data_IF_729377235739
#
_entry.id   IF_729377235739
#
_cell.length_a   1.000
_cell.length_b   1.000
_cell.length_c   1.000
_cell.angle_alpha   90.00
_cell.angle_beta   90.00
_cell.angle_gamma   90.00
#
_symmetry.space_group_name_H-M   'P 1'
#
loop_
_entity.id
_entity.type
_entity.pdbx_description
1 polymer ?
#
# COMPACT_ATOMS: atom_id res chain seq x y z
N UNK A 1 19.77 -2.37 -12.25
CA UNK A 1 18.38 -3.54 -12.23
C UNK A 1 17.18 -2.86 -11.55
N UNK A 2 16.21 -3.15 -11.37
CA UNK A 2 14.79 -3.51 -10.63
C UNK A 2 14.57 -2.73 -9.56
N UNK A 3 15.74 -3.63 -8.57
CA UNK A 3 15.89 -3.56 -6.99
C UNK A 3 16.50 -1.65 -7.20
N UNK A 4 17.84 -1.90 -7.80
CA UNK A 4 18.24 -0.33 -7.88
C UNK A 4 17.50 0.96 -8.02
N UNK A 5 16.42 0.86 -8.92
CA UNK A 5 15.65 1.67 -9.65
C UNK A 5 14.63 1.95 -8.34
N UNK A 6 13.92 1.23 -7.98
CA UNK A 6 13.25 1.08 -7.11
C UNK A 6 14.26 1.27 -5.45
N UNK A 7 14.79 1.07 -5.50
CA UNK A 7 16.22 1.60 -4.49
C UNK A 7 16.64 3.60 -4.42
N UNK A 8 16.58 3.53 -5.47
CA UNK A 8 16.35 4.86 -6.00
C UNK A 8 15.03 5.74 -5.66
N UNK A 9 13.85 5.03 -5.61
CA UNK A 9 12.30 6.18 -5.27
C UNK A 9 12.29 5.49 -4.10
N UNK A 10 12.31 4.64 -3.19
CA UNK A 10 12.08 4.87 -1.94
C UNK A 10 13.49 5.26 -0.89
N UNK A 11 13.04 5.94 0.07
CA UNK A 11 13.97 6.66 0.75
C UNK A 11 14.74 5.55 1.74
N UNK A 12 14.16 4.31 2.10
CA UNK A 12 14.24 3.64 2.94
C UNK A 12 14.62 2.46 2.41
N UNK A 13 15.35 2.10 1.19
CA UNK A 13 16.61 1.40 0.61
C UNK A 13 17.27 0.81 1.67
N UNK A 14 17.28 -0.40 2.76
CA UNK A 14 18.65 -0.49 3.22
C UNK A 14 19.48 -1.46 2.09
N UNK A 15 20.57 -1.09 2.28
CA UNK A 15 22.05 -2.02 1.98
C UNK A 15 21.85 -3.73 2.52
N UNK A 16 21.43 -4.59 1.80
CA UNK A 16 21.91 -5.60 2.38
C UNK A 16 22.64 -6.21 2.60
N UNK A 17 22.95 -6.95 3.81
CA UNK A 17 23.99 -7.19 5.02
C UNK A 17 24.75 -8.30 4.14
N UNK A 18 24.88 -9.00 2.58
CA UNK A 18 25.64 -10.11 1.96
C UNK A 18 26.09 -8.99 0.68
N UNK A 19 25.69 -8.37 0.10
CA UNK A 19 26.15 -8.09 -1.47
C UNK A 19 26.28 -6.63 -1.80
N UNK A 20 25.79 -6.13 -0.30
CA UNK A 20 26.07 -4.39 -1.21
C UNK A 20 24.71 -4.13 -1.72
N UNK A 21 24.15 -4.53 -2.09
CA UNK A 21 22.78 -4.30 -2.85
C UNK A 21 21.93 -3.47 -2.05
N UNK A 22 21.60 -2.34 -2.90
CA UNK A 22 20.16 -1.93 -2.17
C UNK A 22 18.58 -3.10 -2.32
N UNK A 23 18.38 -3.35 -1.07
CA UNK A 23 17.30 -4.16 -0.88
C UNK A 23 16.42 -4.03 -0.04
N UNK A 24 14.81 -3.22 -0.50
CA UNK A 24 14.28 -3.53 0.22
C UNK A 24 13.37 -4.01 1.07
N UNK A 25 13.76 -3.73 2.39
CA UNK A 25 13.32 -5.17 2.89
C UNK A 25 12.88 -4.73 4.52
N UNK A 26 12.00 -5.10 5.56
CA UNK A 26 11.57 -5.35 6.39
C UNK A 26 11.79 -6.23 7.72
N UNK A 27 11.47 -5.75 8.34
CA UNK A 27 10.94 -7.26 9.24
C UNK A 27 9.91 -8.45 9.22
N UNK A 28 8.60 -7.59 8.19
CA UNK A 28 7.46 -8.18 7.99
C UNK A 28 7.94 -8.96 6.89
N UNK A 29 9.14 -9.22 5.91
CA UNK A 29 9.18 -9.95 4.95
C UNK A 29 9.30 -11.34 5.33
N UNK A 30 10.05 -11.78 6.47
CA UNK A 30 10.28 -13.31 7.22
C UNK A 30 9.10 -13.83 6.93
N UNK A 31 8.17 -13.31 7.46
CA UNK A 31 6.79 -13.30 7.98
C UNK A 31 5.71 -13.34 6.93
N UNK A 32 5.59 -13.23 5.60
CA UNK A 32 4.91 -12.73 4.50
C UNK A 32 4.81 -13.84 3.45
N UNK A 33 3.69 -13.52 2.72
CA UNK A 33 3.83 -14.70 1.49
C UNK A 33 4.08 -13.46 0.30
N UNK A 34 4.81 -13.90 -0.41
CA UNK A 34 5.14 -12.94 -1.78
C UNK A 34 4.56 -13.73 -2.93
N UNK A 35 3.11 -12.82 -3.36
CA UNK A 35 2.79 -12.80 -4.85
C UNK A 35 3.57 -12.72 -6.16
N UNK A 36 3.71 -13.41 -6.88
CA UNK A 36 4.95 -13.04 -7.95
C UNK A 36 4.30 -12.73 -9.45
N UNK A 37 3.94 -12.02 -10.42
CA UNK A 37 3.90 -12.24 -11.64
C UNK A 37 5.24 -12.49 -12.11
N UNK A 38 5.16 -13.18 -13.04
CA UNK A 38 6.49 -13.43 -14.17
C UNK A 38 6.22 -13.60 -15.31
N UNK A 39 6.91 -12.80 -16.17
CA UNK A 39 6.50 -12.89 -17.80
C UNK A 39 6.82 -14.53 -18.09
N UNK A 40 6.07 -15.03 -19.16
CA UNK A 40 6.41 -16.32 -19.43
C UNK A 40 7.23 -16.70 -20.49
N UNK A 41 7.81 -15.79 -21.41
CA UNK A 41 8.25 -15.78 -22.21
C UNK A 41 10.02 -14.98 -22.44
N UNK A 42 10.04 -14.86 -20.83
CA UNK A 42 11.34 -14.48 -20.50
C UNK A 42 11.66 -15.20 -18.83
N UNK A 43 11.03 -15.69 -18.18
CA UNK A 43 11.06 -15.74 -17.03
C UNK A 43 10.81 -15.12 -16.07
N UNK A 44 11.48 -13.69 -16.09
CA UNK A 44 11.82 -12.64 -15.38
C UNK A 44 10.31 -12.34 -14.46
N UNK A 45 10.59 -12.03 -13.33
CA UNK A 45 9.72 -11.42 -12.70
C UNK A 45 9.52 -9.98 -12.99
N UNK A 46 8.09 -9.18 -13.49
CA UNK A 46 7.77 -8.25 -13.35
C UNK A 46 6.84 -7.86 -12.58
N UNK A 47 6.28 -8.60 -11.76
CA UNK A 47 5.43 -7.77 -10.62
C UNK A 47 5.45 -8.49 -9.00
N UNK A 48 5.04 -7.91 -8.54
CA UNK A 48 5.62 -8.29 -6.53
C UNK A 48 3.93 -7.75 -6.25
N UNK A 49 3.31 -8.47 -4.95
CA UNK A 49 3.16 -8.15 -4.00
C UNK A 49 3.27 -8.84 -2.45
N UNK A 50 3.51 -7.88 -1.69
CA UNK A 50 3.83 -8.62 -0.28
C UNK A 50 2.58 -9.05 0.65
N UNK A 51 2.34 -9.74 1.10
CA UNK A 51 0.84 -10.71 1.69
C UNK A 51 1.62 -11.03 3.00
N UNK A 52 1.20 -10.14 4.34
CA UNK A 52 1.31 -10.71 5.48
C UNK A 52 0.13 -11.54 6.33
N UNK A 53 0.10 -12.21 5.88
CA UNK A 53 -1.56 -13.18 6.88
C UNK A 53 -1.47 -13.22 8.28
N UNK A 54 -2.64 -13.38 9.08
CA UNK A 54 -2.93 -12.93 10.00
C UNK A 54 -1.70 -13.96 11.54
N UNK A 55 -1.68 -15.22 10.83
CA UNK A 55 -0.65 -15.82 11.69
C UNK A 55 1.17 -15.25 11.44
N UNK A 56 0.92 -15.03 10.38
CA UNK A 56 2.90 -14.04 10.58
C UNK A 56 2.85 -12.27 11.10
N UNK A 57 1.61 -11.85 10.41
CA UNK A 57 0.92 -10.45 11.63
C UNK A 57 1.45 -10.68 13.28
N UNK A 58 0.94 -12.01 13.25
CA UNK A 58 0.86 -12.43 15.47
C UNK A 58 2.62 -12.49 15.40
N UNK A 59 3.14 -13.25 14.65
CA UNK A 59 4.65 -13.43 15.09
C UNK A 59 5.62 -12.35 14.43
N UNK A 60 5.01 -11.70 14.06
CA UNK A 60 6.11 -10.07 13.42
C UNK A 60 5.40 -9.26 14.32
N UNK A 61 4.62 -9.16 15.48
CA UNK A 61 4.41 -8.50 16.58
C UNK A 61 2.98 -7.14 15.83
N UNK A 62 2.63 -7.28 14.87
CA UNK A 62 1.95 -6.81 14.27
C UNK A 62 1.63 -6.57 13.22
N UNK A 63 0.80 -5.42 12.20
CA UNK A 63 1.24 -5.49 10.86
C UNK A 63 2.28 -4.15 10.38
N UNK A 64 2.59 -3.64 9.54
CA UNK A 64 2.92 -2.92 8.97
C UNK A 64 2.17 -1.36 9.07
N UNK A 65 0.94 -1.19 8.49
CA UNK A 65 0.12 -0.31 8.84
C UNK A 65 0.00 0.53 10.23
N UNK A 66 0.28 -0.70 11.10
CA UNK A 66 0.10 -0.34 12.78
C UNK A 66 1.52 0.46 13.14
N UNK A 67 2.26 0.36 11.99
CA UNK A 67 3.53 1.73 12.69
C UNK A 67 2.88 2.99 12.28
N UNK A 68 1.74 3.48 11.08
CA UNK A 68 1.69 4.70 10.62
C UNK A 68 0.50 5.05 11.16
N UNK A 69 -1.04 4.17 11.61
CA UNK A 69 -2.05 4.63 12.50
C UNK A 69 -2.10 3.63 13.38
N UNK A 70 -2.97 4.29 14.51
CA UNK A 70 -3.70 3.83 15.67
C UNK A 70 -4.76 3.11 14.89
N UNK A 71 -5.42 1.86 14.85
CA UNK A 71 -6.50 0.94 15.30
C UNK A 71 -7.34 1.02 15.60
N UNK A 72 -8.49 1.01 14.73
CA UNK A 72 -9.72 1.11 15.70
C UNK A 72 -9.99 -0.26 16.30
N UNK A 73 -11.19 -0.50 17.60
CA UNK A 73 -11.86 -1.94 17.83
C UNK A 73 -12.08 -3.16 16.96
N UNK A 74 -12.84 -1.50 15.85
CA UNK A 74 -13.50 -2.47 14.84
C UNK A 74 -12.24 -3.40 13.75
N UNK A 75 -11.07 -2.62 13.31
CA UNK A 75 -10.38 -3.49 12.62
C UNK A 75 -9.44 -4.33 13.27
N UNK A 76 -9.18 -4.16 14.81
CA UNK A 76 -8.80 -5.39 15.55
C UNK A 76 -9.26 -6.53 15.66
N UNK A 77 -10.49 -6.23 15.35
CA UNK A 77 -11.49 -7.88 15.46
C UNK A 77 -11.57 -8.58 14.15
N UNK A 78 -11.17 -7.83 13.48
CA UNK A 78 -10.74 -8.51 11.89
C UNK A 78 -9.44 -9.30 11.98
N UNK A 79 -8.40 -8.71 12.64
CA UNK A 79 -7.16 -9.39 12.95
C UNK A 79 -6.78 -11.37 12.22
N UNK A 80 -7.90 -11.76 12.99
CA UNK A 80 -8.17 -13.05 12.86
C UNK A 80 -8.24 -13.98 11.94
N UNK A 81 -8.57 -12.97 10.48
CA UNK A 81 -8.89 -12.93 9.07
C UNK A 81 -8.40 -11.92 8.04
N UNK A 82 -7.82 -11.28 8.77
CA UNK A 82 -7.10 -10.13 8.35
C UNK A 82 -5.84 -9.93 7.33
N UNK A 83 -5.78 -9.82 5.88
CA UNK A 83 -4.65 -10.14 5.22
C UNK A 83 -3.71 -8.52 5.09
N UNK A 84 -2.40 -8.10 5.15
CA UNK A 84 -2.05 -6.78 4.90
C UNK A 84 -1.33 -7.16 3.84
N UNK A 85 -1.80 -6.38 2.70
CA UNK A 85 -1.29 -5.63 1.43
C UNK A 85 -0.09 -4.88 1.61
N UNK A 86 0.89 -4.98 0.98
CA UNK A 86 1.63 -4.16 0.93
C UNK A 86 3.06 -4.39 -0.36
N UNK A 87 4.36 -3.61 -0.19
CA UNK A 87 5.40 -4.01 -1.46
C UNK A 87 5.38 -3.89 -2.61
N UNK A 88 3.95 -3.32 -3.74
CA UNK A 88 2.91 -3.63 -4.43
C UNK A 88 4.36 -2.97 -5.79
N UNK A 89 4.69 -3.37 -6.20
CA UNK A 89 5.66 -3.62 -7.41
C UNK A 89 5.43 -3.75 -9.04
N UNK A 90 5.67 -3.17 -10.09
CA UNK A 90 5.17 -3.71 -10.89
C UNK A 90 6.78 -3.09 -11.85
N UNK A 91 7.71 -3.63 -12.79
CA UNK A 91 8.44 -3.51 -13.94
C UNK A 91 8.24 -2.65 -14.34
N UNK A 92 9.24 -1.19 -14.68
CA UNK A 92 8.82 0.19 -15.47
C UNK A 92 8.33 -0.44 -16.96
N UNK A 93 8.71 -1.61 -17.23
CA UNK A 93 8.24 -1.67 -18.94
C UNK A 93 6.96 -2.56 -19.34
N UNK A 94 6.00 -2.73 -17.78
CA UNK A 94 5.04 -3.64 -17.82
C UNK A 94 4.07 -2.34 -17.37
N UNK A 95 4.17 -1.66 -17.12
CA UNK A 95 2.95 -0.44 -16.13
C UNK A 95 1.73 -0.34 -16.84
N UNK A 96 1.44 -0.94 -17.98
CA UNK A 96 0.23 -0.90 -19.13
C UNK A 96 -1.23 -1.17 -17.90
N UNK A 97 -0.65 -1.42 -16.92
CA UNK A 97 -1.84 -2.02 -15.76
C UNK A 97 -2.46 -3.32 -15.79
N UNK A 98 -2.08 -3.73 -16.89
CA UNK A 98 -1.93 -5.69 -16.88
C UNK A 98 -1.62 -6.37 -15.95
N UNK A 99 -0.54 -6.44 -15.26
CA UNK A 99 0.27 -6.97 -14.44
C UNK A 99 -0.26 -6.60 -12.77
N UNK A 100 -0.60 -5.42 -12.62
CA UNK A 100 -1.33 -4.78 -11.41
C UNK A 100 -2.70 -5.92 -11.79
N UNK A 101 -3.75 -5.97 -12.65
CA UNK A 101 -4.76 -6.50 -12.83
C UNK A 101 -4.62 -8.24 -12.50
N UNK A 102 -3.59 -8.65 -13.00
CA UNK A 102 -3.00 -9.74 -12.59
C UNK A 102 -2.84 -10.43 -10.84
N UNK A 103 -2.01 -9.26 -10.17
CA UNK A 103 -1.75 -9.32 -8.94
C UNK A 103 -2.86 -8.98 -8.08
N UNK A 104 -3.61 -8.57 -8.21
CA UNK A 104 -5.35 -8.36 -7.54
C UNK A 104 -5.88 -9.22 -7.84
N UNK A 105 -5.82 -10.05 -9.15
CA UNK A 105 -6.71 -11.38 -9.29
C UNK A 105 -6.09 -12.18 -8.39
N UNK A 106 -4.53 -12.50 -8.50
CA UNK A 106 -4.33 -13.18 -7.53
C UNK A 106 -3.82 -13.14 -6.67
N UNK A 107 -4.59 -11.49 -5.76
CA UNK A 107 -4.76 -11.74 -4.01
C UNK A 107 -6.31 -12.18 -3.82
N UNK A 108 -7.12 -12.03 -4.70
CA UNK A 108 -8.33 -12.56 -4.56
C UNK A 108 -8.58 -13.99 -4.38
N UNK A 109 -7.45 -14.69 -4.84
CA UNK A 109 -7.70 -16.36 -5.49
C UNK A 109 -6.91 -16.55 -4.05
N UNK A 110 -5.66 -16.16 -3.38
CA UNK A 110 -5.02 -15.95 -2.24
C UNK A 110 -5.98 -16.42 -1.20
N UNK A 111 -6.83 -15.09 -1.23
CA UNK A 111 -7.89 -15.26 0.05
C UNK A 111 -9.21 -15.75 0.18
N UNK A 112 -9.16 -16.61 -0.96
CA UNK A 112 -10.26 -17.87 -1.52
C UNK A 112 -9.88 -18.51 -0.93
N UNK A 113 -8.69 -19.10 -1.40
CA UNK A 113 -7.72 -20.39 -1.20
C UNK A 113 -7.42 -20.39 0.25
N UNK A 114 -7.10 -19.46 1.42
CA UNK A 114 -7.14 -19.39 2.73
C UNK A 114 -7.86 -19.59 3.64
N UNK A 115 -9.37 -18.62 3.21
CA UNK A 115 -10.21 -18.44 3.90
C UNK A 115 -10.53 -17.25 4.44
N UNK A 116 -8.84 -16.24 4.53
CA UNK A 116 -8.69 -15.15 4.97
C UNK A 116 -9.98 -13.75 4.30
N UNK A 117 -10.73 -13.17 5.05
CA UNK A 117 -11.81 -12.30 4.54
C UNK A 117 -12.12 -11.07 4.37
N UNK A 118 -10.91 -10.39 5.06
CA UNK A 118 -10.47 -8.58 4.64
C UNK A 118 -8.53 -8.82 4.22
N UNK A 119 -8.56 -7.41 3.38
CA UNK A 119 -7.43 -7.30 3.18
C UNK A 119 -7.41 -5.59 3.45
N UNK A 120 -6.56 -5.35 4.38
CA UNK A 120 -5.48 -3.75 4.99
C UNK A 120 -4.55 -3.71 4.21
N UNK A 121 -4.30 -2.50 3.67
CA UNK A 121 -2.95 -1.77 3.32
C UNK A 121 -2.89 -0.06 2.85
N UNK A 122 -1.54 -0.03 3.66
CA UNK A 122 -1.63 2.03 3.00
C UNK A 122 -0.54 1.70 1.67
N UNK A 123 -1.39 2.92 1.38
CA UNK A 123 -1.10 3.75 -0.23
C UNK A 123 -0.44 4.56 -0.01
N UNK A 124 0.82 5.02 -0.89
CA UNK A 124 1.60 6.41 -0.59
C UNK A 124 1.27 7.57 -1.59
N UNK A 125 0.70 8.41 -1.21
CA UNK A 125 0.33 9.98 -2.36
C UNK A 125 1.29 10.55 -2.08
N UNK A 126 2.16 10.64 -3.18
CA UNK A 126 3.15 11.90 -3.06
C UNK A 126 2.88 13.31 -3.22
N UNK A 127 3.89 14.20 -1.99
CA UNK A 127 3.52 15.05 -1.67
C UNK A 127 3.36 16.09 -2.15
N UNK A 128 4.16 16.13 -3.45
CA UNK A 128 4.72 17.10 -4.91
C UNK A 128 4.62 16.39 -5.97
N UNK A 129 3.58 17.04 -6.66
CA UNK A 129 3.39 16.06 -7.90
C UNK A 129 3.51 17.73 -9.53
N UNK A 130 4.44 19.09 -8.93
CA UNK A 130 3.90 19.83 -9.97
C UNK A 130 3.61 20.87 -9.59
N UNK A 131 2.28 20.46 -8.74
CA UNK A 131 1.45 21.84 -7.85
C UNK A 131 1.98 21.96 -6.49
N UNK A 132 1.23 22.79 -6.20
CA UNK A 132 1.47 23.08 -3.95
C UNK A 132 1.72 21.83 -3.47
N UNK A 133 2.79 21.90 -2.46
CA UNK A 133 3.18 21.09 -1.56
C UNK A 133 1.83 20.40 -0.72
N UNK A 134 1.82 19.05 -0.66
CA UNK A 134 0.26 18.52 -0.24
C UNK A 134 -0.93 18.73 -0.48
N UNK A 135 -1.18 19.53 -1.69
CA UNK A 135 -2.31 19.72 -2.55
C UNK A 135 -3.00 18.31 -2.72
N UNK A 136 -2.38 17.65 -3.68
CA UNK A 136 -2.63 16.47 -4.04
C UNK A 136 -2.73 15.25 -3.18
N UNK A 137 -2.36 15.52 -2.30
CA UNK A 137 -2.86 14.43 -0.74
C UNK A 137 -3.79 14.89 -0.62
N UNK A 138 -3.84 16.31 -0.61
CA UNK A 138 -5.29 16.76 0.16
C UNK A 138 -6.82 16.45 -0.94
N UNK A 139 -6.60 16.71 -2.33
CA UNK A 139 -7.43 16.16 -2.82
C UNK A 139 -7.65 15.00 -3.06
N UNK A 140 -7.11 14.48 -2.90
CA UNK A 140 -7.43 12.74 -3.08
C UNK A 140 -7.77 12.18 -2.12
N UNK A 141 -7.34 12.38 -0.88
CA UNK A 141 -7.93 11.93 0.53
C UNK A 141 -9.81 13.10 0.68
N UNK A 142 -9.87 13.99 -0.06
CA UNK A 142 -11.15 14.93 0.64
C UNK A 142 -11.82 13.73 -0.53
N UNK A 143 -11.71 13.75 -1.70
CA UNK A 143 -12.39 12.61 -2.93
C UNK A 143 -12.44 11.33 -2.17
N UNK A 144 -11.69 10.32 -2.03
CA UNK A 144 -11.77 9.21 -1.44
C UNK A 144 -12.78 9.07 -0.44
N UNK A 145 -12.66 9.69 0.97
CA UNK A 145 -13.74 10.18 1.95
C UNK A 145 -15.02 10.49 1.16
N UNK A 146 -15.15 11.15 0.39
CA UNK A 146 -16.14 11.55 0.34
C UNK A 146 -17.08 10.29 -1.10
N UNK A 147 -16.49 9.50 -1.35
CA UNK A 147 -16.84 8.47 -2.33
C UNK A 147 -17.01 7.03 -1.84
N UNK A 148 -15.87 6.98 -0.88
CA UNK A 148 -15.54 5.71 -0.28
C UNK A 148 -15.04 5.82 1.00
N UNK A 149 -15.99 5.58 1.94
CA UNK A 149 -15.86 6.47 3.23
C UNK A 149 -16.01 4.75 3.67
N UNK A 150 -15.08 3.91 4.61
CA UNK A 150 -15.40 3.36 5.31
C UNK A 150 -16.20 3.32 7.08
N UNK A 151 -16.98 2.27 7.20
CA UNK A 151 -17.70 2.49 8.12
C UNK A 151 -16.96 3.34 9.74
N UNK A 152 -17.55 3.68 10.54
CA UNK A 152 -17.12 4.72 11.07
C UNK A 152 -16.01 3.95 12.19
N UNK A 153 -16.43 2.42 12.46
CA UNK A 153 -16.03 1.56 13.15
C UNK A 153 -14.82 1.07 12.63
N UNK A 154 -14.38 0.93 11.41
CA UNK A 154 -12.56 0.82 11.01
C UNK A 154 -12.26 2.07 10.80
N UNK A 155 -12.28 2.99 11.14
CA UNK A 155 -11.92 4.66 10.80
C UNK A 155 -10.10 4.12 11.59
N UNK A 156 -9.31 4.76 11.12
CA UNK A 156 -7.81 4.78 11.64
C UNK A 156 -7.24 6.63 12.31
N UNK A 157 -6.86 5.71 13.14
CA UNK A 157 -5.98 7.97 13.47
C UNK A 157 -4.81 7.41 12.85
N UNK A 158 -4.62 8.61 12.12
CA UNK A 158 -2.48 8.78 11.74
C UNK A 158 -1.42 9.45 12.64
N UNK A 159 -1.04 8.47 13.30
CA UNK A 159 0.29 8.47 14.68
C UNK A 159 0.82 10.05 14.43
N UNK A 160 1.12 10.02 13.08
CA UNK A 160 2.00 11.46 12.10
C UNK A 160 1.34 11.88 11.05
N UNK A 161 0.04 12.44 11.84
CA UNK A 161 -0.99 13.65 10.99
C UNK A 161 0.02 14.35 9.91
N UNK A 162 -0.06 14.32 8.28
CA UNK A 162 0.55 15.20 7.95
C UNK A 162 0.43 16.69 7.46
N UNK A 163 1.49 17.39 7.44
CA UNK A 163 1.89 18.86 7.61
C UNK A 163 2.17 19.36 6.31
N UNK A 164 2.23 20.44 6.33
CA UNK A 164 3.11 21.66 5.22
C UNK A 164 3.27 22.70 5.65
N UNK A 165 4.51 22.91 6.55
CA UNK A 165 5.12 24.24 6.95
C UNK A 165 4.10 24.42 8.53
N UNK A 166 3.53 23.48 9.18
CA UNK A 166 3.13 23.62 10.74
C UNK A 166 1.37 23.54 10.25
N UNK A 167 1.24 23.36 9.10
CA UNK A 167 -0.38 24.00 8.50
C UNK A 167 -1.11 22.23 8.58
N UNK A 168 -1.77 21.43 9.16
CA UNK A 168 -2.27 20.68 8.84
C UNK A 168 -2.89 20.33 7.13
N UNK A 169 -2.76 19.54 7.35
CA UNK A 169 -3.66 18.84 5.74
C UNK A 169 -4.68 19.14 5.46
N UNK A 170 -5.50 19.55 6.58
CA UNK A 170 -7.26 19.71 6.39
C UNK A 170 -7.53 21.03 6.17
N UNK A 171 -6.18 22.01 6.63
CA UNK A 171 -6.72 23.28 6.76
C UNK A 171 -5.49 24.15 5.60
N UNK A 172 -4.97 23.20 4.52
CA UNK A 172 -4.43 23.46 3.10
C UNK A 172 -5.80 23.87 2.18
N UNK A 173 -5.28 24.86 1.19
CA UNK A 173 -6.20 25.07 0.27
C UNK A 173 -7.01 24.16 -0.78
N UNK A 174 -8.08 24.29 -1.04
CA UNK A 174 -8.47 23.15 -2.02
C UNK A 174 -7.91 23.24 -2.83
N UNK A 175 -7.51 22.06 -3.52
CA UNK A 175 -6.49 22.34 -4.61
C UNK A 175 -7.88 21.52 -5.79
N UNK A 176 -8.94 21.57 -6.07
CA UNK A 176 -10.46 22.00 -6.93
C UNK A 176 -9.77 20.37 -7.61
N UNK A 177 -9.58 20.05 -8.70
CA UNK A 177 -9.43 18.76 -9.26
C UNK A 177 -8.36 18.01 -9.52
N UNK A 178 -8.01 17.02 -8.82
CA UNK A 178 -6.67 16.22 -8.66
C UNK A 178 -7.09 14.72 -9.30
N UNK A 179 -5.77 14.55 -9.79
CA UNK A 179 -5.96 12.88 -10.40
C UNK A 179 -5.64 12.20 -9.22
N UNK A 180 -6.59 11.05 -9.58
CA UNK A 180 -6.10 10.01 -8.53
C UNK A 180 -5.52 9.45 -8.98
N UNK A 181 -4.01 9.09 -8.15
CA UNK A 181 -2.80 8.31 -8.50
C UNK A 181 -4.10 6.83 -9.08
N UNK A 182 -3.30 5.92 -9.70
CA UNK A 182 -3.45 4.38 -10.13
C UNK A 182 -3.85 3.66 -9.51
N UNK A 183 -2.80 3.59 -8.27
CA UNK A 183 -2.95 2.30 -7.38
C UNK A 183 -4.43 2.24 -6.68
N UNK A 184 -4.55 4.12 -6.44
CA UNK A 184 -5.29 4.20 -5.46
C UNK A 184 -7.17 4.17 -6.01
N UNK A 185 -6.96 4.57 -7.22
CA UNK A 185 -7.99 4.65 -8.11
C UNK A 185 -8.57 3.28 -8.44
N UNK A 186 -7.77 2.06 -8.63
CA UNK A 186 -7.72 0.86 -8.70
C UNK A 186 -7.96 0.04 -7.25
N UNK A 187 -7.76 0.62 -6.24
CA UNK A 187 -8.28 -0.18 -4.36
C UNK A 187 -9.77 -0.04 -5.11
N UNK A 188 -10.03 1.31 -5.19
CA UNK A 188 -11.21 1.50 -5.12
C UNK A 188 -12.40 0.83 -5.79
N UNK A 189 -12.11 0.56 -7.23
CA UNK A 189 -12.70 -0.08 -7.80
C UNK A 189 -12.86 -1.62 -7.52
N UNK A 190 -11.95 -2.13 -6.90
CA UNK A 190 -12.07 -3.20 -7.03
C UNK A 190 -12.92 -3.57 -5.01
N UNK A 191 -13.83 -2.25 -4.84
CA UNK A 191 -14.46 -2.15 -3.38
C UNK A 191 -13.46 -2.14 -1.99
N UNK A 192 -12.67 -1.65 -2.41
CA UNK A 192 -11.72 -0.63 -1.11
C UNK A 192 -12.40 0.60 -0.57
N UNK A 193 -12.71 0.40 0.77
CA UNK A 193 -12.39 1.63 1.33
C UNK A 193 -11.52 2.50 1.89
N UNK A 194 -11.88 4.03 2.22
CA UNK A 194 -10.83 4.56 2.92
C UNK A 194 -11.35 4.55 4.56
N UNK A 195 -10.12 4.24 5.51
CA UNK A 195 -10.50 3.92 6.79
C UNK A 195 -9.69 5.08 7.42
#
# INVERSE_FOLDING_TARGET
TFAEELGAALPQAIRGPRTGEMIDTDRFDAYSDHLLARDEETGAIVGCYRLLPPDGAQAAGGIFTDTNFEMSAGIDALRPSLVELGRASVHPDHRSGAVMAMLWAGILRYQELTGYRWAIGSLSVRMEDGGPRGALVRGVLDRAFRKHPAPEEFRVTPRNPVQVNGTPLAELPDPGRVRIPPMVAGSLRIGGVIC
#
